data_IF_612706286366
#
_entry.id   IF_612706286366
#
_cell.length_a   1.000
_cell.length_b   1.000
_cell.length_c   1.000
_cell.angle_alpha   90.00
_cell.angle_beta   90.00
_cell.angle_gamma   90.00
#
_symmetry.space_group_name_H-M   'P 1'
#
loop_
_entity.id
_entity.type
_entity.pdbx_description
1 polymer ?
#
# COMPACT_ATOMS: atom_id res chain seq x y z
N UNK A 1 13.02 -20.34 14.22
CA UNK A 1 12.13 -18.94 13.51
C UNK A 1 13.03 -17.91 13.78
N UNK A 2 13.37 -17.05 12.76
CA UNK A 2 13.85 -16.15 12.94
C UNK A 2 13.31 -14.78 13.76
N UNK A 3 13.20 -14.04 14.52
CA UNK A 3 12.91 -13.29 15.57
C UNK A 3 11.28 -12.52 14.58
N UNK A 4 12.10 -12.03 12.64
CA UNK A 4 11.42 -11.85 11.73
C UNK A 4 10.08 -11.59 11.57
N UNK A 5 10.00 -13.28 11.60
CA UNK A 5 8.74 -14.57 11.28
C UNK A 5 7.89 -14.01 11.90
N UNK A 6 7.89 -13.28 13.21
CA UNK A 6 6.79 -13.31 13.93
C UNK A 6 6.01 -11.96 13.10
N UNK A 7 6.78 -11.27 12.76
CA UNK A 7 5.84 -9.87 12.27
C UNK A 7 5.85 -10.06 10.72
N UNK A 8 5.92 -11.13 10.26
CA UNK A 8 5.31 -11.09 8.97
C UNK A 8 4.23 -11.81 8.65
N UNK A 9 3.46 -11.36 7.49
CA UNK A 9 2.20 -11.91 7.20
C UNK A 9 2.24 -13.39 6.62
N UNK A 10 1.46 -14.45 7.53
CA UNK A 10 1.89 -15.63 6.58
C UNK A 10 -0.22 -15.80 6.53
N UNK A 11 -0.30 -15.90 5.07
CA UNK A 11 -1.97 -16.24 5.05
C UNK A 11 -2.90 -16.97 5.79
N UNK A 12 -2.01 -18.44 6.00
CA UNK A 12 -2.51 -19.77 6.94
C UNK A 12 -2.71 -18.56 7.98
N UNK A 13 -1.70 -18.49 8.80
CA UNK A 13 -2.09 -18.08 10.46
C UNK A 13 -2.81 -16.99 10.66
N UNK A 14 -3.18 -15.76 9.82
CA UNK A 14 -4.08 -14.91 9.70
C UNK A 14 -5.39 -15.84 9.58
N UNK A 15 -5.77 -16.80 8.94
CA UNK A 15 -7.07 -17.59 8.34
C UNK A 15 -7.25 -18.26 9.32
N UNK A 16 -6.15 -18.76 10.29
CA UNK A 16 -6.65 -19.79 11.57
C UNK A 16 -7.36 -18.84 12.56
N UNK A 17 -6.35 -17.94 12.89
CA UNK A 17 -6.21 -16.45 14.13
C UNK A 17 -7.96 -16.18 13.65
N UNK A 18 -8.82 -15.80 12.45
CA UNK A 18 -9.44 -15.54 12.22
C UNK A 18 -10.84 -16.58 12.65
N UNK A 19 -10.44 -17.50 12.25
CA UNK A 19 -11.35 -19.05 12.46
C UNK A 19 -12.13 -19.32 14.15
N UNK A 20 -10.31 -19.09 15.23
CA UNK A 20 -9.79 -18.92 16.44
C UNK A 20 -11.22 -17.67 17.37
N UNK A 21 -11.01 -16.53 16.16
CA UNK A 21 -11.70 -15.80 17.24
C UNK A 21 -13.20 -15.88 16.78
N UNK A 22 -13.64 -16.75 15.71
CA UNK A 22 -15.08 -16.72 15.59
C UNK A 22 -15.38 -18.19 16.88
N UNK A 23 -15.13 -18.77 17.30
CA UNK A 23 -15.61 -19.67 18.11
C UNK A 23 -14.67 -18.91 19.96
N UNK A 24 -14.53 -17.83 19.68
CA UNK A 24 -14.28 -17.17 21.37
C UNK A 24 -12.64 -17.36 21.67
N UNK A 25 -11.75 -18.06 20.92
CA UNK A 25 -10.55 -18.42 20.80
C UNK A 25 -9.79 -16.96 20.90
N UNK A 26 -9.25 -16.44 21.80
CA UNK A 26 -7.76 -15.30 21.25
C UNK A 26 -6.53 -15.76 20.86
N UNK A 27 -5.79 -17.14 20.90
CA UNK A 27 -4.91 -17.57 21.42
C UNK A 27 -3.68 -17.07 20.43
N UNK A 28 -4.73 -16.92 18.96
CA UNK A 28 -4.07 -16.40 17.56
C UNK A 28 -4.04 -15.42 17.60
N UNK A 29 -4.47 -14.53 18.26
CA UNK A 29 -4.91 -13.25 17.32
C UNK A 29 -3.97 -11.92 17.19
N UNK A 30 -2.42 -12.55 17.93
CA UNK A 30 -0.73 -12.19 17.38
C UNK A 30 -0.70 -11.87 16.03
N UNK A 31 -1.60 -13.01 15.25
CA UNK A 31 -1.11 -13.27 13.73
C UNK A 31 -2.08 -11.29 12.74
N UNK A 32 -3.01 -10.91 13.55
CA UNK A 32 -3.51 -9.99 13.24
C UNK A 32 -2.87 -9.19 13.19
N UNK A 33 -1.87 -9.27 14.26
CA UNK A 33 -0.72 -7.46 14.22
C UNK A 33 0.09 -7.13 12.76
N UNK A 34 0.36 -8.47 12.32
CA UNK A 34 1.15 -9.03 11.12
C UNK A 34 0.56 -8.09 9.99
N UNK A 35 -0.39 -8.11 9.91
CA UNK A 35 -1.32 -7.05 8.94
C UNK A 35 -0.74 -5.81 8.56
N UNK A 36 0.21 -5.24 9.94
CA UNK A 36 0.31 -3.55 9.80
C UNK A 36 1.88 -3.84 9.73
N UNK A 37 2.34 -4.78 10.68
CA UNK A 37 4.18 -4.87 10.78
C UNK A 37 4.56 -5.55 9.89
N UNK A 38 4.31 -6.23 9.31
CA UNK A 38 4.78 -6.69 7.76
C UNK A 38 5.06 -5.55 7.07
N UNK A 39 4.55 -4.19 6.63
CA UNK A 39 4.65 -3.30 6.35
C UNK A 39 5.90 -2.45 6.59
N UNK A 40 6.91 -2.84 7.92
CA UNK A 40 7.75 -2.21 8.64
C UNK A 40 9.29 -3.17 8.24
N UNK A 41 8.84 -4.13 7.08
CA UNK A 41 10.05 -5.19 7.40
C UNK A 41 10.71 -4.95 5.91
N UNK A 42 11.41 -5.40 5.40
CA UNK A 42 12.40 -5.71 3.93
C UNK A 42 13.19 -6.82 3.88
N UNK A 43 12.64 -7.90 3.02
CA UNK A 43 13.90 -8.69 2.84
C UNK A 43 15.54 -8.89 2.23
N UNK A 44 15.80 -7.56 1.58
CA UNK A 44 16.93 -7.13 1.77
C UNK A 44 17.33 -5.32 1.10
N UNK A 45 18.21 -4.76 1.21
CA UNK A 45 18.66 -3.51 1.03
C UNK A 45 17.90 -2.77 -0.17
N UNK A 46 18.08 -3.26 -1.33
CA UNK A 46 17.22 -2.99 -2.67
C UNK A 46 15.68 -2.89 -2.24
N UNK A 47 15.16 -3.66 -2.51
CA UNK A 47 13.65 -4.07 -1.66
C UNK A 47 13.33 -3.03 -0.77
N UNK A 48 14.17 -2.39 0.40
CA UNK A 48 14.26 -1.02 1.22
C UNK A 48 13.92 0.16 0.63
N UNK A 49 15.20 0.50 -0.31
CA UNK A 49 15.49 1.56 -1.14
C UNK A 49 14.81 1.42 -2.05
N UNK A 50 13.81 0.40 -2.50
CA UNK A 50 13.17 1.08 -3.77
C UNK A 50 11.80 1.41 -3.30
N UNK A 51 11.53 0.69 -2.08
CA UNK A 51 9.85 1.15 -1.31
C UNK A 51 10.05 2.79 -0.70
N UNK A 52 11.42 3.13 0.05
CA UNK A 52 11.63 4.21 0.01
C UNK A 52 11.62 5.15 -0.79
N UNK A 53 11.94 4.66 -1.88
CA UNK A 53 11.98 5.74 -2.97
C UNK A 53 10.56 6.61 -3.66
N UNK A 54 9.90 4.96 -4.01
CA UNK A 54 8.30 5.55 -4.27
C UNK A 54 7.65 5.75 -3.41
N UNK A 55 8.05 5.21 -2.03
CA UNK A 55 7.37 6.58 -0.94
C UNK A 55 7.37 7.82 -0.79
N UNK A 56 8.62 8.28 -0.65
CA UNK A 56 8.98 9.38 -1.18
C UNK A 56 8.00 10.28 -2.19
N UNK A 57 8.43 9.68 -3.82
CA UNK A 57 7.57 10.37 -4.26
C UNK A 57 5.99 10.85 -4.37
N UNK A 58 4.97 9.82 -3.97
CA UNK A 58 3.73 9.62 -3.37
C UNK A 58 3.40 10.35 -1.87
N UNK A 59 4.47 9.86 -1.18
CA UNK A 59 4.53 10.30 -0.29
C UNK A 59 4.22 11.71 0.39
N UNK A 60 4.86 12.54 -0.19
CA UNK A 60 5.44 13.81 -0.32
C UNK A 60 4.48 14.70 -0.80
N UNK A 61 4.25 14.04 -2.07
CA UNK A 61 2.74 14.92 -2.75
C UNK A 61 1.60 15.09 -1.59
N UNK A 62 1.38 13.83 -1.56
CA UNK A 62 0.24 13.70 -0.22
C UNK A 62 0.69 14.44 1.36
N UNK A 63 1.67 14.68 1.55
CA UNK A 63 1.70 15.45 2.45
C UNK A 63 1.87 16.87 2.57
N UNK A 64 2.08 17.32 1.02
CA UNK A 64 1.89 18.73 0.47
C UNK A 64 0.38 18.77 0.61
N UNK A 65 -0.25 17.92 -0.12
CA UNK A 65 -1.24 18.00 -0.23
C UNK A 65 -2.63 18.24 0.84
N UNK A 66 -2.21 17.10 1.95
CA UNK A 66 -3.36 17.05 2.86
C UNK A 66 -2.68 17.23 4.18
N UNK A 67 -1.02 16.67 4.48
CA UNK A 67 -0.37 16.89 5.81
C UNK A 67 0.05 15.52 6.29
N UNK A 68 1.01 15.90 7.04
CA UNK A 68 1.43 14.81 8.03
C UNK A 68 0.82 13.75 8.55
N UNK A 69 0.05 13.85 9.21
CA UNK A 69 -1.53 13.39 9.67
C UNK A 69 -2.24 11.96 8.75
N UNK A 70 -2.50 12.71 7.65
CA UNK A 70 -3.29 12.11 6.40
C UNK A 70 -2.05 10.89 5.88
N UNK A 71 -0.73 11.64 5.80
CA UNK A 71 0.47 10.33 5.30
C UNK A 71 0.27 9.59 6.12
N UNK A 72 0.01 9.40 7.71
CA UNK A 72 0.15 8.18 8.16
C UNK A 72 -0.83 7.27 8.73
N UNK A 73 -2.26 8.11 8.32
CA UNK A 73 -3.57 7.25 8.26
C UNK A 73 -3.44 6.46 7.04
N UNK A 74 -2.61 7.28 5.64
CA UNK A 74 -3.13 6.31 4.47
C UNK A 74 -2.05 5.65 4.72
N UNK A 75 -0.81 5.55 5.26
CA UNK A 75 0.12 4.63 4.94
C UNK A 75 -0.17 3.32 5.85
N UNK A 76 -0.84 3.15 7.04
CA UNK A 76 -1.57 2.64 8.32
C UNK A 76 -2.42 1.33 7.22
N UNK A 77 -3.70 2.69 6.74
CA UNK A 77 -5.21 2.16 6.32
C UNK A 77 -4.45 1.21 4.95
N UNK A 78 -3.34 1.73 3.99
CA UNK A 78 -3.58 0.39 2.94
C UNK A 78 -2.52 -0.34 3.28
N UNK A 79 -1.62 -0.61 4.11
CA UNK A 79 -0.90 -1.37 4.16
C UNK A 79 -2.25 -2.32 4.82
N UNK A 80 -2.64 -2.10 5.44
CA UNK A 80 -3.92 -3.32 6.42
C UNK A 80 -4.95 -4.16 4.53
N UNK A 81 -5.02 -2.87 4.24
CA UNK A 81 -5.66 -3.12 2.96
C UNK A 81 -4.85 -4.11 1.65
N UNK A 82 -3.79 -3.91 1.73
CA UNK A 82 -2.98 -4.78 1.17
C UNK A 82 -3.00 -6.48 1.58
N UNK A 83 -2.28 -6.08 2.46
CA UNK A 83 -2.30 -7.10 3.97
C UNK A 83 -3.61 -8.05 3.73
N UNK A 84 -5.19 -7.38 3.69
CA UNK A 84 -6.13 -8.07 3.80
C UNK A 84 -6.42 -9.03 2.20
N UNK A 85 -6.07 -8.01 1.47
CA UNK A 85 -6.39 -8.59 -0.30
C UNK A 85 -5.36 -9.63 -0.26
N UNK A 86 -4.28 -9.58 -0.02
CA UNK A 86 -3.15 -10.74 -0.32
C UNK A 86 -3.47 -11.95 0.46
N UNK A 87 -4.34 -12.14 1.61
CA UNK A 87 -4.75 -13.03 2.68
C UNK A 87 -5.68 -13.64 1.95
N UNK A 88 -6.62 -12.62 1.54
CA UNK A 88 -7.94 -13.42 0.59
C UNK A 88 -7.99 -13.96 -0.88
N UNK A 89 -6.61 -13.63 -1.54
CA UNK A 89 -6.49 -14.40 -2.44
C UNK A 89 -5.09 -15.47 -2.39
N UNK A 90 -5.10 -15.63 -0.60
CA UNK A 90 -3.84 -16.82 -0.80
C UNK A 90 -4.13 -17.62 0.50
N UNK A 91 -5.49 -17.93 0.81
CA UNK A 91 -5.90 -18.27 2.41
C UNK A 91 -5.06 -19.92 2.88
N UNK A 92 -4.60 -20.43 2.20
CA UNK A 92 -3.45 -21.30 2.16
C UNK A 92 -2.41 -21.21 2.01
N UNK A 93 -1.70 -19.97 1.89
CA UNK A 93 -0.55 -19.82 1.35
C UNK A 93 0.44 -19.94 2.90
N UNK A 94 1.55 -20.63 3.21
CA UNK A 94 2.75 -20.54 4.51
C UNK A 94 3.59 -19.88 4.15
N UNK A 95 3.72 -19.40 2.90
CA UNK A 95 5.13 -18.56 2.48
C UNK A 95 5.08 -17.04 2.98
N UNK A 96 5.97 -16.56 3.71
CA UNK A 96 5.74 -15.30 4.72
C UNK A 96 5.97 -13.80 3.33
N UNK A 97 4.38 -13.03 3.91
CA UNK A 97 4.94 -11.74 2.95
C UNK A 97 5.28 -10.71 3.80
N UNK A 98 6.04 -9.58 3.27
CA UNK A 98 6.30 -8.53 4.03
C UNK A 98 6.97 -7.35 2.89
N UNK A 99 6.75 -6.14 3.40
CA UNK A 99 7.66 -5.32 2.67
C UNK A 99 6.35 -4.04 2.63
N UNK A 100 6.62 -2.26 2.63
CA UNK A 100 5.93 -1.55 2.88
C UNK A 100 5.01 -1.04 1.03
N UNK A 101 5.50 -2.22 0.47
CA UNK A 101 5.15 -1.59 -1.39
C UNK A 101 3.35 -1.62 -1.53
N UNK A 102 2.85 -2.62 -0.82
CA UNK A 102 0.95 -2.44 -0.51
C UNK A 102 0.48 -0.80 0.04
N UNK A 103 1.21 -0.41 0.84
CA UNK A 103 1.37 1.00 1.17
C UNK A 103 1.65 1.82 0.24
N UNK A 104 3.02 1.62 0.13
CA UNK A 104 3.67 2.61 -1.25
C UNK A 104 2.35 2.74 -2.67
N UNK A 105 2.06 1.69 -3.35
CA UNK A 105 0.94 1.24 -4.23
C UNK A 105 -0.80 2.02 -3.62
N UNK A 106 -0.40 2.09 -2.35
CA UNK A 106 -1.64 2.65 -1.56
C UNK A 106 -1.97 4.82 -1.67
N UNK A 107 -0.54 5.10 -1.66
CA UNK A 107 0.01 6.35 -1.85
C UNK A 107 -0.47 6.80 -3.50
N UNK A 108 -0.08 5.86 -4.56
CA UNK A 108 -0.38 5.77 -5.82
C UNK A 108 -2.19 5.54 -5.96
N UNK A 109 -2.51 4.85 -5.75
CA UNK A 109 -3.94 4.84 -5.63
C UNK A 109 -4.40 5.90 -5.03
N UNK A 110 -4.13 6.53 -4.09
CA UNK A 110 -5.11 7.78 -3.37
C UNK A 110 -5.01 9.02 -4.20
N UNK A 111 -3.52 9.03 -4.94
CA UNK A 111 -3.29 10.44 -5.60
C UNK A 111 -4.09 10.12 -6.82
N UNK A 112 -4.20 8.83 -7.65
CA UNK A 112 -5.23 8.96 -8.90
C UNK A 112 -6.60 9.00 -8.47
N UNK A 113 -7.33 8.63 -7.31
CA UNK A 113 -8.86 8.57 -6.83
C UNK A 113 -8.89 10.54 -6.38
N UNK A 114 -8.17 11.06 -5.84
CA UNK A 114 -8.03 12.41 -5.49
C UNK A 114 -7.91 12.91 -7.43
N UNK A 115 -6.66 12.58 -7.73
CA UNK A 115 -6.94 13.64 -9.51
C UNK A 115 -8.64 13.24 -10.29
N UNK A 116 -8.89 12.20 -9.98
CA UNK A 116 -10.25 11.84 -10.65
C UNK A 116 -11.71 12.86 -10.12
N UNK A 117 -11.49 12.90 -8.82
CA UNK A 117 -12.31 14.06 -8.36
C UNK A 117 -12.14 15.26 -7.86
N UNK A 118 -10.71 15.94 -7.89
CA UNK A 118 -10.17 17.26 -8.28
C UNK A 118 -9.76 17.47 -9.03
N UNK A 119 -9.53 18.48 -9.78
CA UNK A 119 -8.28 19.34 -10.49
C UNK A 119 -6.94 19.69 -9.38
N UNK A 120 -6.14 19.02 -9.38
CA UNK A 120 -4.79 18.78 -8.00
C UNK A 120 -3.89 19.98 -8.71
N UNK A 121 -3.07 20.39 -8.14
CA UNK A 121 -1.90 21.60 -8.31
C UNK A 121 -0.68 20.46 -8.99
N UNK A 122 0.12 21.12 -9.79
CA UNK A 122 1.37 20.36 -10.26
C UNK A 122 2.37 20.20 -8.87
N UNK A 123 2.79 19.17 -8.16
CA UNK A 123 2.95 19.02 -6.79
C UNK A 123 4.62 19.52 -7.73
N UNK A 124 5.04 20.01 -6.50
CA UNK A 124 7.00 19.56 -6.22
C UNK A 124 7.37 18.40 -5.65
N UNK A 125 7.87 17.40 -6.65
CA UNK A 125 8.61 16.55 -5.76
C UNK A 125 9.75 16.66 -5.78
N UNK A 126 10.64 16.90 -4.80
CA UNK A 126 12.28 16.64 -4.77
C UNK A 126 12.67 15.49 -4.85
N UNK A 127 14.26 15.53 -5.52
CA UNK A 127 14.79 16.11 -6.14
C UNK A 127 14.29 17.18 -7.18
N UNK A 128 13.48 16.76 -8.35
CA UNK A 128 12.50 17.13 -8.87
C UNK A 128 12.51 18.61 -9.43
N UNK A 129 13.23 19.09 -10.25
CA UNK A 129 13.78 20.84 -10.16
C UNK A 129 12.38 21.75 -10.55
N UNK A 130 11.30 20.78 -11.31
CA UNK A 130 10.30 20.93 -12.16
C UNK A 130 9.12 19.94 -11.53
N UNK A 131 7.50 21.36 -11.69
CA UNK A 131 6.54 20.16 -10.53
C UNK A 131 6.32 19.07 -11.98
N UNK A 132 5.49 18.53 -11.01
CA UNK A 132 5.51 17.10 -12.60
C UNK A 132 3.83 17.45 -12.20
N UNK A 133 3.31 17.36 -13.69
CA UNK A 133 1.91 16.75 -14.19
C UNK A 133 1.07 16.51 -13.29
N UNK A 134 0.02 16.29 -12.86
CA UNK A 134 -1.15 15.55 -11.79
C UNK A 134 -1.19 13.70 -13.20
N UNK A 135 -0.82 14.27 -14.04
CA UNK A 135 -1.17 12.93 -15.45
C UNK A 135 0.31 11.95 -15.81
N UNK A 136 1.24 12.53 -15.30
CA UNK A 136 2.44 11.67 -15.05
C UNK A 136 2.50 11.02 -14.20
N UNK A 137 2.25 11.56 -12.83
CA UNK A 137 2.55 10.82 -11.61
C UNK A 137 0.91 9.98 -11.33
N UNK A 138 -0.18 10.01 -12.37
CA UNK A 138 -1.23 8.85 -12.33
C UNK A 138 -1.02 8.10 -13.37
N UNK A 139 0.33 8.50 -14.30
CA UNK A 139 0.64 7.36 -15.42
C UNK A 139 1.95 6.27 -14.28
N UNK A 140 2.53 7.15 -13.64
CA UNK A 140 3.68 6.03 -13.45
C UNK A 140 3.08 5.17 -12.52
N UNK A 141 1.74 5.28 -11.57
CA UNK A 141 0.71 3.92 -10.89
C UNK A 141 0.26 3.44 -11.54
N UNK A 142 -0.01 3.88 -12.69
CA UNK A 142 -1.31 2.59 -13.75
C UNK A 142 0.46 1.68 -13.80
N UNK A 143 1.19 2.50 -15.11
CA UNK A 143 2.54 1.66 -15.13
C UNK A 143 2.89 0.81 -14.17
N UNK A 144 2.72 0.75 -12.91
CA UNK A 144 3.46 -0.13 -12.07
C UNK A 144 3.01 -0.95 -12.00
N UNK A 145 1.17 -0.95 -11.73
CA UNK A 145 0.09 -1.91 -11.66
C UNK A 145 -0.13 -2.85 -13.20
N UNK A 146 0.69 -2.18 -14.10
CA UNK A 146 0.41 -3.27 -15.07
C UNK A 146 1.68 -3.91 -15.70
N UNK A 147 3.15 -3.67 -14.87
CA UNK A 147 4.00 -4.37 -14.43
C UNK A 147 3.78 -5.59 -13.02
N UNK A 148 2.93 -4.76 -12.61
CA UNK A 148 2.59 -5.95 -11.60
C UNK A 148 1.54 -7.04 -11.97
N UNK A 149 0.80 -7.06 -13.07
CA UNK A 149 -0.09 -7.96 -13.35
C UNK A 149 0.63 -8.63 -14.32
N UNK A 150 1.41 -7.91 -15.91
CA UNK A 150 2.42 -8.99 -15.82
C UNK A 150 3.21 -9.89 -15.68
N UNK A 151 3.94 -9.06 -14.50
CA UNK A 151 4.66 -10.12 -13.61
C UNK A 151 3.62 -11.52 -12.92
N UNK A 152 2.14 -11.16 -12.77
CA UNK A 152 1.26 -12.04 -11.99
C UNK A 152 0.97 -13.11 -13.26
N UNK A 153 0.67 -12.71 -14.37
CA UNK A 153 0.75 -13.46 -15.24
C UNK A 153 1.77 -14.05 -16.07
N UNK A 154 2.97 -13.47 -15.22
CA UNK A 154 4.04 -14.76 -16.00
C UNK A 154 4.73 -14.77 -14.82
N UNK A 155 4.18 -15.42 -14.08
CA UNK A 155 4.26 -16.18 -12.78
C UNK A 155 5.81 -16.00 -11.96
N UNK A 156 5.74 -14.87 -11.74
CA UNK A 156 7.27 -14.29 -11.48
C UNK A 156 7.15 -14.69 -9.83
N UNK A 157 7.83 -14.96 -9.32
CA UNK A 157 7.39 -15.62 -7.49
C UNK A 157 8.27 -14.57 -6.58
N UNK A 158 8.16 -13.92 -5.40
CA UNK A 158 8.60 -13.10 -4.42
C UNK A 158 8.28 -12.00 -4.54
N UNK A 159 6.91 -11.54 -5.09
CA UNK A 159 6.29 -10.57 -5.23
C UNK A 159 4.83 -10.78 -4.85
N UNK A 160 4.32 -9.82 -3.58
CA UNK A 160 2.98 -9.81 -3.46
C UNK A 160 1.86 -9.19 -4.16
N UNK A 161 1.52 -9.38 -4.76
CA UNK A 161 0.61 -8.33 -5.82
C UNK A 161 -0.44 -8.76 -5.37
N UNK A 162 -0.85 -9.24 -4.73
CA UNK A 162 -2.23 -9.28 -3.73
C UNK A 162 -2.08 -8.06 -2.62
N UNK A 163 -1.30 -7.96 -1.87
CA UNK A 163 -0.68 -6.89 -1.42
C UNK A 163 -0.94 -5.41 -2.28
N UNK A 164 -0.16 -5.36 -3.15
CA UNK A 164 -0.30 -4.47 -4.07
C UNK A 164 -1.40 -3.60 -4.88
N UNK A 165 -2.19 -5.10 -5.10
CA UNK A 165 -3.65 -4.30 -5.20
C UNK A 165 -4.52 -3.96 -4.32
N UNK A 166 -4.48 -4.41 -2.98
CA UNK A 166 -5.31 -4.25 -2.34
C UNK A 166 -4.81 -3.11 -1.54
N UNK A 167 -3.73 -2.81 -1.76
CA UNK A 167 -3.37 -1.02 -0.97
C UNK A 167 -3.80 0.11 -1.92
N UNK A 168 -3.33 -0.34 -3.31
CA UNK A 168 -3.72 0.67 -4.59
C UNK A 168 -5.67 1.23 -4.97
N UNK A 169 -6.19 -0.12 -4.66
CA UNK A 169 -7.65 -0.21 -4.58
C UNK A 169 -7.80 0.60 -3.21
N UNK A 170 -7.32 0.66 -1.77
CA UNK A 170 -7.60 0.68 -0.58
C UNK A 170 -7.45 2.49 -0.68
N UNK A 171 -6.43 2.91 -1.29
CA UNK A 171 -5.61 4.01 -1.92
C UNK A 171 -6.93 5.17 -2.22
N UNK A 172 -7.13 4.27 -3.92
CA UNK A 172 -7.98 4.76 -4.24
C UNK A 172 -9.80 5.22 -3.93
N UNK A 173 -9.59 4.50 -3.09
CA UNK A 173 -11.43 5.05 -2.45
C UNK A 173 -11.02 5.78 -1.54
N UNK A 174 -9.96 5.68 -0.55
CA UNK A 174 -9.84 7.11 0.21
C UNK A 174 -9.82 8.47 -0.22
N UNK A 175 -9.20 8.69 -1.71
CA UNK A 175 -8.67 9.44 -2.61
C UNK A 175 -10.09 9.93 -2.88
N UNK A 176 -10.84 8.77 -3.45
CA UNK A 176 -12.17 9.20 -4.61
C UNK A 176 -13.61 9.53 -3.52
N UNK A 177 -13.75 8.90 -2.33
CA UNK A 177 -14.65 9.09 -1.32
C UNK A 177 -14.67 9.52 -0.40
N UNK A 178 -13.51 9.53 0.77
CA UNK A 178 -13.05 10.19 1.75
C UNK A 178 -12.43 10.95 2.22
N UNK A 179 -11.13 11.01 1.52
CA UNK A 179 -10.14 12.55 2.00
C UNK A 179 -11.54 13.64 1.64
N UNK A 180 -10.93 14.96 2.38
CA UNK A 180 -11.35 15.95 1.97
C UNK A 180 -10.71 16.76 1.28
N UNK A 181 -11.21 17.63 0.60
CA UNK A 181 -10.97 18.20 -0.49
C UNK A 181 -9.64 18.99 0.00
N UNK A 182 -8.45 18.89 -0.80
CA UNK A 182 -6.73 19.47 -0.57
C UNK A 182 -7.38 21.35 -0.86
N UNK A 183 -6.78 21.83 0.01
CA UNK A 183 -6.87 23.48 0.20
C UNK A 183 -6.63 23.87 -1.43
N UNK A 184 -5.78 23.15 -2.08
CA UNK A 184 -4.66 23.72 -3.05
C UNK A 184 -5.70 23.43 -4.78
N UNK A 185 -6.61 22.28 -4.34
CA UNK A 185 -7.40 21.87 -5.55
C UNK A 185 -8.69 22.74 -5.55
N UNK A 186 -8.91 22.28 -6.68
CA UNK A 186 -10.08 23.30 -7.33
C UNK A 186 -11.43 22.27 -7.67
N UNK A 187 -12.71 22.61 -7.31
CA UNK A 187 -13.54 21.26 -8.01
C UNK A 187 -13.80 21.19 -9.52
N UNK A 188 -14.34 19.75 -10.06
CA UNK A 188 -13.84 19.12 -11.78
C UNK A 188 -14.98 19.77 -12.25
#
# INVERSE_FOLDING_TARGET
MEFDDHFMVVPADVMEALQSLRSGDFSGSAALFTLITAALLHGDVGHLLWNMLYLWIFAAVAAELLGHRWVMMVFVFTAICGSVCHVALNTEETIPMLGASGAVMGFEGLYLGMAVRWRLPNPHVWPIARPVPPAHLAAIGVIGLLFDFSGYLGGYQGVAYGAHLGGFIGGMVLGAAVIPMPRVALPR
#
